data_IF_228363982895
#
_entry.id   IF_228363982895
#
_cell.length_a   1.000
_cell.length_b   1.000
_cell.length_c   1.000
_cell.angle_alpha   90.00
_cell.angle_beta   90.00
_cell.angle_gamma   90.00
#
_symmetry.space_group_name_H-M   'P 1'
#
loop_
_entity.id
_entity.type
_entity.pdbx_description
1 polymer ?
#
# COMPACT_ATOMS: atom_id res chain seq x y z
N UNK A 1 -8.86 -13.37 -23.65
CA UNK A 1 -8.05 -13.42 -22.51
C UNK A 1 -8.14 -11.02 -22.04
N UNK A 2 -8.69 -10.89 -21.61
CA UNK A 2 -9.21 -9.39 -21.02
C UNK A 2 -8.25 -9.67 -19.60
N UNK A 3 -7.30 -8.31 -19.18
CA UNK A 3 -7.26 -8.47 -17.81
C UNK A 3 -7.43 -7.00 -17.30
N UNK A 4 -8.40 -7.28 -16.44
CA UNK A 4 -8.67 -5.97 -15.40
C UNK A 4 -7.38 -5.34 -14.40
N UNK A 5 -6.39 -4.31 -14.59
CA UNK A 5 -5.47 -4.07 -13.44
C UNK A 5 -5.86 -2.98 -12.82
N UNK A 6 -5.45 -2.81 -11.93
CA UNK A 6 -4.98 -1.31 -11.01
C UNK A 6 -3.67 -1.15 -11.01
N UNK A 7 -3.38 0.24 -12.04
CA UNK A 7 -1.69 0.45 -11.83
C UNK A 7 -2.09 1.89 -10.99
N UNK A 8 -0.66 2.02 -9.90
CA UNK A 8 -0.89 2.82 -8.62
C UNK A 8 0.87 3.22 -9.30
N UNK A 9 1.06 4.70 -9.15
CA UNK A 9 2.55 5.36 -9.86
C UNK A 9 2.52 6.33 -8.70
N UNK A 10 4.17 6.43 -8.59
CA UNK A 10 4.46 7.09 -7.62
C UNK A 10 5.51 7.85 -7.92
N UNK A 11 6.43 8.98 -7.38
CA UNK A 11 7.82 9.23 -8.01
C UNK A 11 8.97 8.10 -8.08
N UNK A 12 9.42 8.20 -8.98
CA UNK A 12 10.75 7.60 -9.11
C UNK A 12 12.01 7.72 -8.34
N UNK A 13 12.25 9.00 -7.92
CA UNK A 13 12.61 9.43 -7.02
C UNK A 13 12.78 8.91 -5.61
N UNK A 14 11.12 9.38 -4.70
CA UNK A 14 10.73 8.95 -3.84
C UNK A 14 11.03 7.51 -3.37
N UNK A 15 11.25 6.66 -4.21
CA UNK A 15 10.68 5.35 -4.26
C UNK A 15 12.22 4.56 -4.21
N UNK A 16 13.35 5.46 -5.35
CA UNK A 16 14.98 5.32 -5.31
C UNK A 16 15.35 5.58 -3.55
N UNK A 17 15.12 6.70 -3.45
CA UNK A 17 15.77 7.06 -1.90
C UNK A 17 14.93 6.57 -0.60
N UNK A 18 14.19 5.52 -1.03
CA UNK A 18 13.57 4.81 0.18
C UNK A 18 14.42 3.46 0.10
N UNK A 19 14.44 2.80 -0.94
CA UNK A 19 15.51 1.24 -0.93
C UNK A 19 17.05 2.01 -0.76
N UNK A 20 17.48 2.85 -1.01
CA UNK A 20 18.98 3.48 -0.92
C UNK A 20 18.82 3.25 1.14
N UNK A 21 17.97 4.14 1.37
CA UNK A 21 18.35 4.04 2.45
C UNK A 21 18.14 2.68 3.38
N UNK A 22 17.63 2.25 3.07
CA UNK A 22 17.66 0.68 3.68
C UNK A 22 18.72 -0.37 3.24
N UNK A 23 19.09 -0.09 1.96
CA UNK A 23 19.99 -0.71 2.11
C UNK A 23 21.36 -0.23 2.50
N UNK A 24 21.52 1.07 2.36
CA UNK A 24 22.98 1.60 3.00
C UNK A 24 23.23 1.19 4.84
N UNK A 25 22.03 0.70 5.53
CA UNK A 25 22.27 -0.01 6.44
C UNK A 25 22.41 -1.97 6.53
N UNK A 26 22.97 -2.27 4.98
CA UNK A 26 23.01 -3.24 5.00
C UNK A 26 22.06 -4.26 5.13
N UNK A 27 20.85 -3.91 4.79
CA UNK A 27 19.68 -4.58 4.74
C UNK A 27 19.65 -4.76 3.18
N UNK A 28 19.29 -5.61 2.52
CA UNK A 28 18.72 -6.47 1.06
C UNK A 28 16.71 -5.23 1.57
N UNK A 29 16.28 -4.87 0.47
CA UNK A 29 14.75 -4.70 0.10
C UNK A 29 14.51 -5.88 -0.75
N UNK A 30 13.22 -6.38 -0.59
CA UNK A 30 12.83 -7.45 -1.38
C UNK A 30 11.72 -6.80 -2.61
N UNK A 31 10.76 -6.00 -1.81
CA UNK A 31 9.39 -5.25 -2.81
C UNK A 31 9.28 -4.18 -2.01
N UNK A 32 8.74 -3.25 -3.24
CA UNK A 32 8.05 -2.34 -2.23
C UNK A 32 6.73 -2.74 -2.17
N UNK A 33 6.08 -1.97 -1.18
CA UNK A 33 4.56 -2.15 -1.09
C UNK A 33 3.52 -1.29 -1.12
N UNK A 34 2.64 -0.93 -1.14
CA UNK A 34 1.74 -0.02 -1.43
C UNK A 34 1.05 0.18 -0.24
N UNK A 35 1.58 1.17 0.63
CA UNK A 35 0.68 1.40 1.94
C UNK A 35 -0.28 1.01 2.90
N UNK A 36 -1.75 1.72 1.71
CA UNK A 36 -2.69 1.19 1.60
C UNK A 36 -3.12 -0.18 1.98
N UNK A 37 -2.74 -1.07 0.82
CA UNK A 37 -2.71 -2.25 0.40
C UNK A 37 -2.32 -3.36 1.70
N UNK A 38 -0.87 -2.97 2.28
CA UNK A 38 -0.28 -3.62 3.38
C UNK A 38 -1.21 -2.90 4.69
N UNK A 39 -1.81 -2.24 4.46
CA UNK A 39 -2.75 -1.93 6.09
C UNK A 39 -4.39 -2.32 5.76
N UNK A 40 -4.56 -2.62 4.94
CA UNK A 40 -6.18 -2.83 4.50
C UNK A 40 -5.86 -4.57 4.96
N UNK A 41 -4.38 -5.04 4.58
CA UNK A 41 -4.65 -6.94 4.78
C UNK A 41 -4.08 -6.89 6.05
N UNK A 42 -3.70 -5.79 6.80
CA UNK A 42 -3.35 -6.03 8.16
C UNK A 42 -4.45 -5.46 9.27
N UNK A 43 -5.75 -5.13 8.98
CA UNK A 43 -6.92 -4.10 9.96
C UNK A 43 -7.66 -4.81 9.53
N UNK A 44 -7.79 -5.78 8.35
CA UNK A 44 -9.42 -5.97 7.77
C UNK A 44 -9.74 -7.67 7.29
N UNK A 45 -10.42 -7.71 7.92
CA UNK A 45 -11.06 -9.19 7.47
C UNK A 45 -11.86 -9.30 6.02
N UNK A 46 -11.51 -10.39 5.59
CA UNK A 46 -11.98 -10.71 4.16
C UNK A 46 -13.47 -10.03 4.31
N UNK A 47 -14.65 -10.46 4.74
CA UNK A 47 -16.31 -9.91 5.20
C UNK A 47 -16.00 -8.06 4.69
N UNK A 48 -15.38 -7.78 5.92
CA UNK A 48 -15.29 -6.37 5.91
C UNK A 48 -14.87 -5.62 4.22
N UNK A 49 -14.06 -5.97 3.59
CA UNK A 49 -13.32 -5.40 2.60
C UNK A 49 -14.50 -6.31 1.25
N UNK A 50 -15.43 -7.07 1.52
CA UNK A 50 -16.11 -7.32 0.25
C UNK A 50 -17.46 -6.32 1.06
N UNK A 51 -17.86 -5.89 1.87
CA UNK A 51 -19.25 -5.17 2.43
C UNK A 51 -18.72 -3.64 1.86
N UNK A 52 -17.29 -3.33 1.82
CA UNK A 52 -17.02 -2.24 1.40
C UNK A 52 -16.43 -1.30 2.67
N UNK A 53 -15.17 -0.77 2.99
CA UNK A 53 -15.05 -0.44 3.97
C UNK A 53 -13.88 0.82 3.77
N UNK A 54 -14.10 1.74 4.30
CA UNK A 54 -12.62 2.67 4.40
C UNK A 54 -12.01 2.37 5.15
N UNK A 55 -10.65 2.47 5.06
CA UNK A 55 -9.57 2.50 5.98
C UNK A 55 -9.26 4.27 6.18
N UNK A 56 -9.03 4.60 7.60
CA UNK A 56 -8.29 5.86 7.59
C UNK A 56 -7.48 5.58 8.43
N UNK A 57 -5.59 5.95 7.57
CA UNK A 57 -4.59 5.52 8.41
C UNK A 57 -3.75 6.68 9.05
N UNK A 58 -3.57 7.27 10.47
CA UNK A 58 -3.84 8.15 11.09
C UNK A 58 -2.04 8.33 11.53
N UNK A 59 -0.84 8.90 10.56
CA UNK A 59 0.00 8.53 10.65
C UNK A 59 0.77 10.15 11.51
N UNK A 60 1.98 10.44 11.77
CA UNK A 60 2.43 11.48 12.31
C UNK A 60 2.58 12.69 11.34
N UNK A 61 2.92 12.67 10.28
CA UNK A 61 2.32 13.82 9.21
C UNK A 61 1.78 13.58 7.78
N UNK A 62 0.86 12.42 7.58
CA UNK A 62 -0.25 12.20 6.41
C UNK A 62 -1.36 11.52 7.40
N UNK A 63 -1.93 11.40 6.89
CA UNK A 63 -3.53 11.23 7.22
C UNK A 63 -3.67 10.43 5.70
N UNK A 64 -3.60 9.22 5.25
CA UNK A 64 -4.01 8.43 4.03
C UNK A 64 -5.59 7.53 4.01
N UNK A 65 -6.28 7.80 3.29
CA UNK A 65 -7.30 7.14 2.78
C UNK A 65 -7.67 6.27 1.77
N UNK A 66 -7.97 5.13 2.24
CA UNK A 66 -8.18 4.22 1.25
C UNK A 66 -9.79 3.30 1.54
N UNK A 67 -10.78 3.16 0.00
CA UNK A 67 -12.03 2.69 -0.06
C UNK A 67 -11.59 1.23 -0.55
N UNK A 68 -12.05 0.30 -0.22
CA UNK A 68 -12.28 -0.97 -0.47
C UNK A 68 -13.50 -1.55 -0.72
N UNK A 69 -13.80 -2.38 -2.04
CA UNK A 69 -15.07 -3.23 -2.14
C UNK A 69 -14.84 -3.66 -3.32
N UNK A 70 -15.63 -5.32 -3.02
CA UNK A 70 -15.40 -6.09 -3.71
C UNK A 70 -14.04 -7.23 -3.74
N UNK A 71 -13.31 -6.70 -2.53
CA UNK A 71 -12.27 -7.61 -2.60
C UNK A 71 -11.20 -6.94 -3.06
N UNK A 72 -11.28 -5.84 -3.82
CA UNK A 72 -10.25 -5.05 -4.14
C UNK A 72 -9.10 -4.52 -3.19
#
# INVERSE_FOLDING_TARGET
>A
LEVDAHIVTGSRTAMSNLVQCVATNGIDVDELVLEPLASNKAVLTPDERKMGVAVVDIGGGTTDIAVFIDDA
#
